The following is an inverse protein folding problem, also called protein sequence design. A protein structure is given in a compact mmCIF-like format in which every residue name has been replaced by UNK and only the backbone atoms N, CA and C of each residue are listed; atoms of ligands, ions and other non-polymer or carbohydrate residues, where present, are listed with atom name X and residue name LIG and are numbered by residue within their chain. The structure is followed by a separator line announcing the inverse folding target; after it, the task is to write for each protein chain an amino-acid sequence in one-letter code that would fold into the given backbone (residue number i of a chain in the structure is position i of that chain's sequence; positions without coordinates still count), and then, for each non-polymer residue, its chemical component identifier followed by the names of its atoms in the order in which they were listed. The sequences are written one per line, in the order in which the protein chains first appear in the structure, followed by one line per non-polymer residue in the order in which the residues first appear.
data_IF_537854526768
#
_entry.id   IF_537854526768
#
_cell.length_a   1.000
_cell.length_b   1.000
_cell.length_c   1.000
_cell.angle_alpha   90.00
_cell.angle_beta   90.00
_cell.angle_gamma   90.00
#
_symmetry.space_group_name_H-M   'P 1'
#
loop_
_entity.id
_entity.type
_entity.pdbx_description
1 polymer ?
#
# COMPACT_ATOMS: atom_id res chain seq x y z
N UNK A 1 10.63 -3.87 5.89
CA UNK A 1 10.08 -4.61 7.07
C UNK A 1 8.92 -5.29 6.92
N UNK A 2 8.89 -6.12 7.26
CA UNK A 2 7.36 -7.38 6.69
C UNK A 2 6.25 -6.74 7.54
N UNK A 3 5.18 -6.49 7.12
CA UNK A 3 3.66 -5.93 7.41
C UNK A 3 2.65 -7.06 6.83
N UNK A 4 1.83 -6.55 7.82
CA UNK A 4 0.81 -7.30 7.60
C UNK A 4 -0.68 -6.32 6.45
N UNK A 5 -0.90 -7.16 4.89
CA UNK A 5 -2.12 -6.78 4.35
C UNK A 5 -3.53 -6.69 5.05
N UNK A 6 -3.89 -5.30 4.93
CA UNK A 6 -5.22 -5.69 5.14
C UNK A 6 -6.35 -5.46 4.29
N UNK A 7 -7.62 -6.26 5.00
CA UNK A 7 -8.53 -6.20 3.62
C UNK A 7 -9.12 -4.69 3.87
N UNK A 8 -9.36 -4.56 2.77
CA UNK A 8 -10.16 -2.76 2.00
C UNK A 8 -11.23 -2.14 3.00
N UNK A 9 -12.31 -3.30 3.05
CA UNK A 9 -13.39 -3.13 4.06
C UNK A 9 -13.00 -2.89 5.74
N UNK A 10 -12.06 -3.29 5.96
CA UNK A 10 -11.83 -3.13 7.61
C UNK A 10 -10.49 -1.79 7.72
N UNK A 11 -9.67 -1.88 6.65
CA UNK A 11 -8.86 -0.88 6.49
C UNK A 11 -9.88 0.46 6.54
N UNK A 12 -10.81 0.23 5.72
CA UNK A 12 -12.03 1.89 5.48
C UNK A 12 -12.60 2.47 6.66
N UNK A 13 -13.36 1.28 7.38
CA UNK A 13 -13.91 1.16 8.63
C UNK A 13 -13.48 1.72 9.64
N UNK A 14 -11.93 1.36 9.77
CA UNK A 14 -10.89 2.40 10.68
C UNK A 14 -10.78 3.78 10.39
N UNK A 15 -10.21 3.86 9.09
CA UNK A 15 -9.75 5.44 9.00
C UNK A 15 -10.95 6.18 8.58
N UNK A 16 -12.23 5.76 8.50
CA UNK A 16 -13.67 6.30 8.58
C UNK A 16 -13.58 7.23 9.84
N UNK A 17 -13.52 5.86 10.25
CA UNK A 17 -14.00 6.39 12.48
C UNK A 17 -12.54 7.29 12.62
N UNK A 18 -11.76 7.46 12.35
CA UNK A 18 -10.38 7.98 12.86
C UNK A 18 -10.72 9.65 12.43
N UNK A 19 -10.47 9.71 10.55
CA UNK A 19 -10.89 11.49 10.64
C UNK A 19 -11.69 11.13 9.22
N UNK A 20 -12.92 10.23 9.02
CA UNK A 20 -13.14 10.30 8.31
C UNK A 20 -13.14 9.99 6.31
N UNK A 21 -11.63 9.71 6.37
CA UNK A 21 -10.96 9.10 5.36
C UNK A 21 -11.69 7.92 4.46
N UNK A 22 -11.78 7.91 3.28
CA UNK A 22 -12.23 7.22 2.64
C UNK A 22 -11.35 6.04 1.67
N UNK A 23 -11.16 4.81 2.10
CA UNK A 23 -10.18 4.07 1.43
C UNK A 23 -10.86 3.66 0.17
N UNK A 24 -10.33 3.42 -0.92
CA UNK A 24 -11.17 3.34 -2.75
C UNK A 24 -10.89 2.42 -2.86
N UNK A 25 -11.05 1.43 -3.96
CA UNK A 25 -10.44 0.47 -4.35
C UNK A 25 -9.73 0.28 -4.84
N UNK A 26 -8.61 1.65 -5.66
CA UNK A 26 -7.57 2.05 -5.86
C UNK A 26 -6.53 2.18 -4.93
N UNK A 27 -7.00 1.69 -3.49
CA UNK A 27 -5.87 1.79 -2.58
C UNK A 27 -5.70 0.60 -1.79
N UNK A 28 -4.55 0.31 -1.47
CA UNK A 28 -4.46 -1.05 -0.15
C UNK A 28 -3.67 -0.33 0.89
N UNK A 29 -3.78 -1.44 2.37
CA UNK A 29 -3.63 -0.79 3.47
C UNK A 29 -3.17 -1.97 3.94
N UNK A 30 -1.47 -1.50 4.56
CA UNK A 30 -0.76 -2.52 5.38
C UNK A 30 0.25 -1.76 6.27
N UNK A 31 0.15 -2.57 7.26
CA UNK A 31 0.67 -2.11 8.35
C UNK A 31 0.74 -3.22 9.26
N UNK A 32 1.84 -3.14 10.66
CA UNK A 32 1.75 -3.84 11.70
C UNK A 32 1.47 -3.25 13.34
N UNK A 33 1.60 -3.63 14.28
CA UNK A 33 1.39 -3.42 15.79
C UNK A 33 2.64 -2.70 15.79
N UNK A 34 3.69 -2.58 15.42
CA UNK A 34 5.22 -1.86 15.48
C UNK A 34 5.99 -1.32 14.34
N UNK A 35 5.50 -1.82 12.70
CA UNK A 35 6.03 -1.78 11.57
C UNK A 35 4.57 -0.98 10.85
N UNK A 36 5.33 0.48 10.09
CA UNK A 36 4.32 1.02 9.25
C UNK A 36 5.47 1.87 8.62
N UNK A 37 4.46 2.20 7.53
CA UNK A 37 5.85 3.29 6.68
C UNK A 37 5.34 4.63 7.45
N UNK A 38 6.67 5.05 7.22
CA UNK A 38 6.81 6.97 7.92
C UNK A 38 6.57 7.99 7.24
N UNK A 39 6.52 9.19 7.79
CA UNK A 39 6.78 10.23 6.80
C UNK A 39 8.31 10.37 6.33
N UNK A 40 8.01 10.15 4.62
CA UNK A 40 9.71 10.40 4.22
C UNK A 40 9.72 9.19 3.78
N UNK A 41 8.88 8.17 3.61
CA UNK A 41 8.85 6.81 2.76
C UNK A 41 7.63 7.29 1.49
N UNK A 42 7.25 8.13 1.60
CA UNK A 42 6.51 8.41 0.41
C UNK A 42 7.26 8.35 -1.40
N UNK A 43 6.26 7.42 -1.77
CA UNK A 43 6.86 6.56 -2.99
C UNK A 43 7.65 5.56 -2.73
N UNK A 44 7.91 4.87 -1.81
CA UNK A 44 8.71 3.81 -1.62
C UNK A 44 8.10 2.32 -1.64
N UNK A 45 8.25 1.29 -2.38
CA UNK A 45 7.79 0.26 -2.89
C UNK A 45 7.25 -0.37 -1.23
N UNK A 46 6.20 -0.86 -1.68
CA UNK A 46 5.63 -2.07 -0.85
C UNK A 46 5.70 -3.24 -1.81
N UNK A 47 6.76 -4.40 -1.25
CA UNK A 47 6.42 -5.78 -2.14
C UNK A 47 6.10 -7.18 -1.45
N UNK A 48 5.42 -7.75 -2.40
CA UNK A 48 5.58 -9.09 -1.85
C UNK A 48 6.20 -10.13 -2.59
N UNK A 49 6.68 -11.30 -1.52
CA UNK A 49 7.03 -12.41 -2.14
C UNK A 49 6.31 -13.47 -2.78
N UNK A 50 6.40 -13.70 -4.07
CA UNK A 50 5.41 -14.92 -4.47
C UNK A 50 6.35 -15.72 -5.02
N UNK A 51 5.99 -17.15 -4.93
CA UNK A 51 7.11 -18.56 -5.79
C UNK A 51 8.71 -17.60 -6.06
N UNK A 52 9.11 -17.02 -5.01
CA UNK A 52 10.57 -16.96 -4.77
C UNK A 52 10.81 -15.42 -5.90
N UNK A 53 9.88 -14.36 -6.23
CA UNK A 53 10.15 -13.47 -6.97
C UNK A 53 9.36 -12.27 -6.02
N UNK A 54 9.63 -11.05 -6.17
CA UNK A 54 9.21 -9.78 -5.56
C UNK A 54 8.31 -9.31 -6.67
N UNK A 55 7.08 -9.08 -6.14
CA UNK A 55 6.24 -8.55 -7.15
C UNK A 55 5.71 -7.07 -6.37
N UNK A 56 6.06 -5.78 -6.85
CA UNK A 56 5.31 -4.66 -6.66
C UNK A 56 3.63 -4.61 -6.40
N UNK A 57 3.38 -4.52 -5.32
CA UNK A 57 1.93 -4.86 -4.89
C UNK A 57 1.32 -3.24 -4.47
N UNK A 58 2.25 -2.59 -3.72
CA UNK A 58 1.98 -0.65 -3.56
C UNK A 58 2.89 0.36 -3.45
N UNK A 59 2.34 1.46 -3.57
CA UNK A 59 3.66 2.59 -3.65
C UNK A 59 2.99 3.24 -2.16
N UNK A 60 3.79 3.62 -1.16
CA UNK A 60 3.50 4.05 -0.46
C UNK A 60 3.00 5.65 -0.51
N UNK A 61 1.76 5.54 0.08
CA UNK A 61 1.58 7.21 -0.13
C UNK A 61 0.96 7.81 1.05
N UNK A 62 0.49 7.77 1.79
CA UNK A 62 0.15 8.46 3.22
C UNK A 62 -0.62 7.46 4.25
N UNK A 63 -0.25 7.95 5.62
CA UNK A 63 -0.38 7.30 6.75
C UNK A 63 -0.63 8.01 8.37
N UNK A 64 -1.35 7.63 9.25
CA UNK A 64 -1.70 8.35 10.31
C UNK A 64 -0.80 8.09 11.39
N UNK A 65 0.33 9.05 11.23
CA UNK A 65 1.47 8.92 12.08
C UNK A 65 2.30 7.58 12.00
N UNK A 66 3.18 7.04 12.58
CA UNK A 66 4.25 6.18 11.90
C UNK A 66 4.00 5.11 12.97
N UNK A 67 3.58 3.63 12.67
CA UNK A 67 3.79 2.43 12.92
C UNK A 67 2.28 2.76 14.81
N UNK A 68 1.64 2.91 14.24
CA UNK A 68 0.41 3.56 15.08
C UNK A 68 -0.19 1.46 15.26
N UNK A 69 -0.46 1.35 16.12
CA UNK A 69 -1.42 0.57 16.70
C UNK A 69 -2.90 0.42 16.15
N UNK A 70 -3.45 -0.40 15.05
CA UNK A 70 -4.77 -0.71 15.06
C UNK A 70 -4.89 0.53 13.76
N UNK A 71 -4.01 1.30 13.22
CA UNK A 71 -3.81 2.30 11.68
C UNK A 71 -2.77 1.80 10.97
N UNK A 72 -3.34 1.28 9.68
CA UNK A 72 -2.62 0.58 9.14
C UNK A 72 -2.37 2.24 7.56
N UNK A 73 -1.23 2.42 6.98
CA UNK A 73 -0.37 2.95 6.74
C UNK A 73 -1.16 2.94 4.84
N UNK A 74 -1.84 3.79 3.92
CA UNK A 74 -2.21 3.68 2.67
C UNK A 74 -1.40 3.73 1.60
N UNK A 75 -1.55 3.06 0.53
CA UNK A 75 -0.55 2.83 -0.70
C UNK A 75 -1.87 2.40 -1.51
N UNK A 76 -0.98 3.14 -2.48
CA UNK A 76 -2.27 3.10 -4.13
C UNK A 76 -1.43 1.71 -4.62
N UNK A 77 -2.69 1.07 -5.11
CA UNK A 77 -2.85 -0.25 -5.49
C UNK A 77 -2.33 -0.47 -6.83
N UNK A 78 -1.07 -0.84 -6.99
CA UNK A 78 -0.09 -1.59 -8.18
C UNK A 78 -1.57 -2.18 -9.28
N UNK A 79 -2.17 -2.66 -8.70
CA UNK A 79 -2.90 -3.94 -9.97
C UNK A 79 -4.03 -2.87 -10.67
N UNK A 80 -4.66 -2.11 -9.49
CA UNK A 80 -5.40 -1.34 -10.43
C UNK A 80 -5.17 0.14 -11.84
N UNK A 81 -3.63 0.23 -11.36
CA UNK A 81 -3.15 1.17 -12.04
C UNK A 81 -2.08 0.71 -13.08
N UNK A 82 -2.21 -0.72 -13.40
CA UNK A 82 -1.31 -1.60 -14.17
C UNK A 82 -1.58 -1.04 -15.90
N UNK A 83 -2.57 -1.01 -16.43
CA UNK A 83 -3.03 -0.64 -17.82
C UNK A 83 -2.47 1.12 -17.62
N UNK A 84 -2.55 1.69 -16.76
CA UNK A 84 -1.76 3.18 -16.78
C UNK A 84 -0.33 2.95 -17.21
N UNK A 85 0.01 2.13 -16.30
CA UNK A 85 1.42 1.83 -16.04
C UNK A 85 2.10 1.15 -17.95
N UNK A 86 1.83 0.26 -17.58
CA UNK A 86 2.19 -0.15 -18.98
C UNK A 86 2.75 -0.06 -20.19
N UNK A 87 2.12 1.43 -20.78
CA UNK A 87 2.54 1.81 -22.06
C UNK A 87 4.12 2.45 -21.94
N UNK A 88 4.52 2.32 -20.51
CA UNK A 88 5.15 3.80 -19.96
C UNK A 88 6.71 2.51 -19.23
N UNK A 89 6.48 0.74 -19.34
CA UNK A 89 7.36 -0.02 -19.55
C UNK A 89 8.17 0.00 -20.19
N UNK A 90 9.57 -0.04 -19.78
CA UNK A 90 10.38 -0.92 -21.38
C UNK A 90 10.06 -1.88 -21.74
N UNK A 91 9.95 -1.78 -22.76
CA UNK A 91 9.37 -3.15 -23.70
C UNK A 91 10.67 -4.08 -23.71
N UNK A 92 11.03 -5.42 -23.21
CA UNK A 92 12.02 -5.79 -23.09
C UNK A 92 12.22 -6.35 -24.85
N UNK A 93 13.46 -5.31 -25.07
CA UNK A 93 14.16 -5.29 -26.37
C UNK A 93 14.28 -7.32 -26.64
N UNK A 94 13.32 -7.95 -27.65
CA UNK A 94 14.25 -9.18 -28.15
C UNK A 94 15.61 -9.07 -28.49
#
# INVERSE_FOLDING_TARGET
ADVIIWENSKCHDVLKKYNKYNVTSSMLCAGGVDKDTCQGDSGGPLTVTRNGEEYLAGVTSWGIGCARPGHPGVYARISEVRDFIEPFLPKTAC
#
